data_IF_751544477700
#
_entry.id   IF_751544477700
#
_cell.length_a   1.000
_cell.length_b   1.000
_cell.length_c   1.000
_cell.angle_alpha   90.00
_cell.angle_beta   90.00
_cell.angle_gamma   90.00
#
_symmetry.space_group_name_H-M   'P 1'
#
loop_
_entity.id
_entity.type
_entity.pdbx_description
1 polymer ?
#
# COMPACT_ATOMS: atom_id res chain seq x y z
N UNK A 1 15.48 -3.34 -12.91
CA UNK A 1 14.79 -1.66 -11.99
C UNK A 1 14.05 -1.38 -12.22
N UNK A 2 12.88 -0.34 -11.16
CA UNK A 2 11.90 0.37 -11.54
C UNK A 2 12.87 1.52 -12.22
N UNK A 3 12.13 2.58 -13.57
CA UNK A 3 12.63 3.76 -14.01
C UNK A 3 11.81 4.48 -13.08
N UNK A 4 11.05 4.53 -12.37
CA UNK A 4 10.18 5.59 -11.85
C UNK A 4 9.76 4.93 -10.08
N UNK A 5 9.03 6.10 -8.96
CA UNK A 5 8.61 5.36 -8.02
C UNK A 5 7.37 4.90 -8.35
N UNK A 6 6.65 3.60 -7.79
CA UNK A 6 5.62 3.52 -7.78
C UNK A 6 5.11 2.84 -6.36
N UNK A 7 3.84 3.21 -6.27
CA UNK A 7 2.64 3.23 -4.82
C UNK A 7 1.78 1.72 -5.29
N UNK A 8 1.17 0.88 -4.36
CA UNK A 8 1.32 -0.18 -4.30
C UNK A 8 -0.13 -0.11 -3.29
N UNK A 9 -0.71 -0.94 -3.74
CA UNK A 9 -2.05 -0.89 -2.68
C UNK A 9 -1.95 -2.47 -2.51
N UNK A 10 -1.75 -2.58 -0.98
CA UNK A 10 -1.99 -4.00 -0.79
C UNK A 10 -2.99 -4.41 0.51
N UNK A 11 -3.85 -5.65 0.79
CA UNK A 11 -4.67 -5.59 1.67
C UNK A 11 -4.63 -6.85 2.20
N UNK A 12 -4.86 -7.40 3.51
CA UNK A 12 -4.88 -8.52 4.00
C UNK A 12 -6.57 -8.83 3.73
N UNK A 13 -6.53 -9.56 2.43
CA UNK A 13 -7.57 -10.75 2.78
C UNK A 13 -7.42 -11.89 3.95
N UNK A 14 -8.67 -12.93 4.23
CA UNK A 14 -8.17 -13.88 4.90
C UNK A 14 -7.24 -14.82 4.13
N UNK A 15 -7.20 -14.66 2.84
CA UNK A 15 -6.44 -15.92 2.66
C UNK A 15 -5.47 -15.58 1.62
N UNK A 16 -4.72 -14.57 1.82
CA UNK A 16 -3.42 -14.16 1.06
C UNK A 16 -3.23 -12.70 1.81
N UNK A 17 -2.72 -12.79 2.82
CA UNK A 17 -1.90 -11.54 3.47
C UNK A 17 -0.78 -10.71 2.39
N UNK A 18 -0.67 -9.48 1.86
CA UNK A 18 0.18 -9.08 1.32
C UNK A 18 0.15 -9.12 -0.31
N UNK A 19 -1.48 -9.54 -1.02
CA UNK A 19 -1.03 -9.51 -2.73
C UNK A 19 -1.16 -7.71 -3.28
N UNK A 20 -0.68 -7.75 -3.56
CA UNK A 20 -0.61 -6.14 -4.15
C UNK A 20 -1.43 -5.94 -5.44
N UNK A 21 -2.89 -5.08 -5.01
CA UNK A 21 -3.76 -5.15 -5.87
C UNK A 21 -3.72 -4.15 -7.23
N UNK A 22 -3.20 -3.61 -7.38
CA UNK A 22 -3.06 -1.86 -7.80
C UNK A 22 -1.95 -1.32 -7.95
N UNK A 23 -1.13 -0.67 -8.59
CA UNK A 23 -0.16 -0.04 -8.83
C UNK A 23 -0.61 1.17 -9.07
N UNK A 24 0.06 3.17 -8.18
CA UNK A 24 -0.42 4.03 -8.97
C UNK A 24 0.54 5.03 -8.84
N UNK A 25 0.64 6.20 -9.54
CA UNK A 25 2.18 6.50 -9.82
C UNK A 25 2.15 7.91 -8.66
N UNK A 26 1.51 8.49 -8.03
CA UNK A 26 1.58 8.96 -6.69
C UNK A 26 0.93 8.21 -5.11
N UNK A 27 1.16 8.85 -4.03
CA UNK A 27 0.56 8.16 -2.68
C UNK A 27 -0.71 8.45 -2.57
N UNK A 28 -1.04 9.95 -3.40
CA UNK A 28 -2.67 10.73 -3.13
C UNK A 28 -3.83 10.06 -3.90
N UNK A 29 -2.94 9.51 -5.21
CA UNK A 29 -3.62 8.28 -6.32
C UNK A 29 -3.72 7.16 -5.36
N UNK A 30 -3.23 6.52 -4.61
CA UNK A 30 -3.29 5.14 -4.05
C UNK A 30 -4.61 5.81 -3.04
N UNK A 31 -4.41 6.91 -2.49
CA UNK A 31 -5.57 7.06 -0.85
C UNK A 31 -6.59 7.19 -1.49
N UNK A 32 -6.72 8.24 -2.48
CA UNK A 32 -7.72 8.17 -3.28
C UNK A 32 -8.41 6.52 -3.82
N UNK A 33 -8.08 6.02 -4.53
CA UNK A 33 -8.41 4.53 -4.40
C UNK A 33 -8.44 3.63 -3.59
N UNK A 34 -8.05 3.86 -2.20
CA UNK A 34 -8.28 2.72 -1.21
C UNK A 34 -9.66 2.10 -1.14
N UNK A 35 -10.49 2.96 -0.95
CA UNK A 35 -11.79 2.84 -0.77
C UNK A 35 -12.41 1.54 -1.71
N UNK A 36 -12.01 1.43 -2.84
CA UNK A 36 -12.27 0.21 -3.99
C UNK A 36 -11.37 -1.01 -3.71
N UNK A 37 -10.29 -0.81 -3.14
CA UNK A 37 -9.92 -2.25 -2.60
C UNK A 37 -9.76 -2.22 -1.02
N UNK A 38 -10.19 -1.59 -0.20
CA UNK A 38 -10.50 -1.88 1.17
C UNK A 38 -11.35 -3.18 1.18
N UNK A 39 -11.19 -4.26 1.73
CA UNK A 39 -12.22 -5.09 2.45
C UNK A 39 -12.94 -4.50 3.40
N UNK A 40 -13.81 -3.45 3.91
CA UNK A 40 -14.33 -2.71 4.69
C UNK A 40 -15.33 -3.85 5.47
N UNK A 41 -16.29 -4.86 4.63
CA UNK A 41 -16.84 -5.77 5.34
C UNK A 41 -15.72 -6.90 6.02
N UNK A 42 -14.61 -6.71 6.32
CA UNK A 42 -13.91 -7.58 7.08
C UNK A 42 -13.56 -6.62 8.71
N UNK A 43 -12.99 -7.29 9.93
CA UNK A 43 -13.33 -6.21 10.94
C UNK A 43 -11.89 -5.80 10.46
N UNK A 44 -10.32 -5.58 10.03
CA UNK A 44 -9.57 -5.57 9.72
C UNK A 44 -9.35 -4.99 8.17
N UNK A 45 -10.05 -4.57 7.57
CA UNK A 45 -10.58 -3.88 6.44
C UNK A 45 -9.44 -2.50 6.24
N UNK A 46 -8.80 -2.26 6.64
CA UNK A 46 -7.37 -1.54 6.76
C UNK A 46 -6.71 -2.25 5.11
N UNK A 47 -5.91 -1.03 4.89
CA UNK A 47 -5.09 -1.22 3.18
C UNK A 47 -3.44 -0.81 3.56
N UNK A 48 -2.79 -1.18 3.21
CA UNK A 48 -1.40 -1.10 3.01
C UNK A 48 -1.18 -0.44 1.51
N UNK A 49 -0.51 1.16 2.08
CA UNK A 49 0.30 1.55 0.67
C UNK A 49 1.12 1.30 0.79
N UNK A 50 1.90 0.60 -0.33
CA UNK A 50 3.85 0.33 0.14
C UNK A 50 4.22 1.40 -1.29
N UNK A 51 5.52 2.07 -1.06
CA UNK A 51 6.26 2.75 -1.71
C UNK A 51 7.36 1.65 -2.29
N UNK A 52 7.90 1.60 -3.72
CA UNK A 52 8.75 0.88 -4.41
C UNK A 52 9.01 2.06 -4.88
N UNK A 53 10.65 2.38 -4.55
CA UNK A 53 11.50 3.14 -5.21
C UNK A 53 12.61 2.79 -6.89
N UNK A 54 12.43 4.30 -7.28
CA UNK A 54 12.80 4.02 -8.72
C UNK A 54 14.41 3.10 -8.17
N UNK A 55 15.23 2.59 -9.06
CA UNK A 55 16.43 1.87 -9.49
C UNK A 55 16.70 1.25 -8.45
N UNK A 56 15.70 1.00 -7.20
CA UNK A 56 15.70 -0.10 -6.01
C UNK A 56 15.77 -1.99 -6.36
N UNK A 57 16.05 -2.64 -6.26
CA UNK A 57 15.44 -3.95 -6.12
C UNK A 57 13.79 -3.83 -5.72
N UNK A 58 13.61 -4.52 -6.21
CA UNK A 58 11.95 -4.48 -6.04
C UNK A 58 11.14 -4.44 -4.48
N UNK A 59 11.94 -4.06 -3.15
CA UNK A 59 11.37 -4.47 -1.65
C UNK A 59 11.05 -2.81 -1.61
N UNK A 60 10.02 -2.46 -0.32
CA UNK A 60 9.66 -2.03 -0.20
C UNK A 60 10.38 -0.83 0.79
N UNK A 61 9.98 0.72 0.15
CA UNK A 61 11.00 1.56 0.99
C UNK A 61 10.42 2.30 2.10
N UNK A 62 8.62 2.30 1.85
CA UNK A 62 8.01 2.19 2.91
C UNK A 62 6.76 2.04 2.78
N UNK A 63 5.84 1.77 3.91
CA UNK A 63 5.16 1.62 4.23
C UNK A 63 4.34 1.93 5.26
N UNK A 64 2.41 2.75 4.87
CA UNK A 64 1.67 2.91 5.29
C UNK A 64 0.08 2.39 5.27
N UNK A 65 0.01 2.16 7.04
CA UNK A 65 -1.22 1.49 7.06
C UNK A 65 -2.30 2.24 7.48
N UNK A 66 -3.23 1.95 7.03
CA UNK A 66 -4.29 2.87 6.62
C UNK A 66 -5.59 2.36 7.12
N UNK A 67 -6.65 2.76 7.99
CA UNK A 67 -7.36 2.31 8.90
C UNK A 67 -8.54 2.80 7.66
N UNK A 68 -9.83 2.27 8.37
CA UNK A 68 -11.31 2.28 7.26
C UNK A 68 -11.50 3.99 7.61
N UNK A 69 -11.08 4.58 8.27
CA UNK A 69 -11.14 6.38 8.37
C UNK A 69 -10.37 7.23 6.98
N UNK A 70 -9.64 6.38 6.32
CA UNK A 70 -8.30 7.05 5.69
C UNK A 70 -7.31 6.86 6.46
N UNK A 71 -7.21 7.13 7.98
CA UNK A 71 -6.37 7.77 8.60
C UNK A 71 -5.02 6.51 8.57
N UNK A 72 -4.02 6.86 8.68
CA UNK A 72 -2.35 6.57 8.89
C UNK A 72 -1.90 6.31 9.93
N UNK A 73 -2.20 5.33 10.73
CA UNK A 73 -2.50 4.35 11.92
C UNK A 73 -0.85 3.68 12.11
N UNK A 74 -0.28 3.20 11.56
CA UNK A 74 1.01 3.08 11.35
C UNK A 74 1.54 3.35 10.49
N UNK A 75 3.14 3.71 10.27
CA UNK A 75 3.96 3.25 8.90
C UNK A 75 5.39 3.00 9.01
N UNK A 76 6.09 2.34 8.49
CA UNK A 76 7.40 1.36 8.50
C UNK A 76 8.65 2.14 7.22
N UNK A 77 9.49 2.81 7.56
CA UNK A 77 10.41 3.22 6.52
C UNK A 77 11.55 2.01 6.38
N UNK A 78 11.85 1.12 5.23
CA UNK A 78 12.13 0.56 5.25
C UNK A 78 14.04 1.37 5.18
N UNK A 79 15.14 0.89 5.13
CA UNK A 79 16.82 1.53 5.25
C UNK A 79 16.98 0.84 3.69
N UNK A 80 17.03 1.38 2.67
CA UNK A 80 17.72 0.37 2.02
C UNK A 80 18.90 -0.32 1.90
#
# INVERSE_FOLDING_TARGET
MLDFDIYAIETEDDERSGSIKELFPSFEDAMNARYDYANWCCPRGDVWINLYKANHPFKRAHTWHIDKSGKIISEYKYIP
#
